data_IF_644044167009
#
_entry.id   IF_644044167009
#
_cell.length_a   1.000
_cell.length_b   1.000
_cell.length_c   1.000
_cell.angle_alpha   90.00
_cell.angle_beta   90.00
_cell.angle_gamma   90.00
#
_symmetry.space_group_name_H-M   'P 1'
#
loop_
_entity.id
_entity.type
_entity.pdbx_description
1 polymer ?
#
# COMPACT_ATOMS: atom_id res chain seq x y z
N UNK A 1 11.21 -41.84 -32.35
CA UNK A 1 10.83 -40.31 -32.54
C UNK A 1 12.26 -39.37 -32.65
N UNK A 2 12.37 -38.89 -34.41
CA UNK A 2 13.66 -38.35 -34.72
C UNK A 2 13.71 -36.78 -34.16
N UNK A 3 14.31 -36.22 -33.03
CA UNK A 3 14.28 -35.13 -32.70
C UNK A 3 15.08 -34.16 -33.83
N UNK A 4 14.77 -33.09 -34.70
CA UNK A 4 15.45 -32.75 -35.33
C UNK A 4 16.65 -31.51 -35.27
N UNK A 5 17.65 -31.77 -35.47
CA UNK A 5 19.24 -30.88 -34.61
C UNK A 5 19.20 -29.25 -34.70
N UNK A 6 17.50 -28.98 -35.73
CA UNK A 6 17.20 -27.51 -35.47
C UNK A 6 16.39 -27.49 -34.69
N UNK A 7 15.45 -28.30 -34.04
CA UNK A 7 14.72 -28.19 -33.15
C UNK A 7 15.61 -27.94 -31.61
N UNK A 8 16.57 -28.82 -31.57
CA UNK A 8 17.55 -28.88 -30.26
C UNK A 8 18.25 -27.71 -30.34
N UNK A 9 18.90 -26.73 -31.09
CA UNK A 9 19.25 -25.81 -31.59
C UNK A 9 18.38 -24.30 -30.84
N UNK A 10 16.93 -24.25 -31.22
CA UNK A 10 16.16 -24.07 -30.72
C UNK A 10 15.94 -23.70 -29.46
N UNK A 11 15.49 -25.09 -29.06
CA UNK A 11 15.35 -25.37 -27.56
C UNK A 11 16.15 -24.32 -26.95
N UNK A 12 17.93 -25.11 -26.70
CA UNK A 12 19.00 -24.25 -26.06
C UNK A 12 18.87 -23.11 -26.32
N UNK A 13 18.74 -22.73 -27.35
CA UNK A 13 18.53 -20.83 -27.50
C UNK A 13 17.79 -20.20 -26.83
N UNK A 14 16.39 -20.88 -26.57
CA UNK A 14 14.98 -20.28 -25.57
C UNK A 14 15.61 -20.45 -24.22
N UNK A 15 15.96 -21.81 -23.95
CA UNK A 15 16.34 -21.77 -22.61
C UNK A 15 18.04 -20.92 -22.07
N UNK A 16 18.54 -20.27 -22.83
CA UNK A 16 20.10 -19.43 -22.79
C UNK A 16 19.56 -17.98 -22.52
N UNK A 17 18.41 -17.95 -23.50
CA UNK A 17 17.82 -16.23 -23.13
C UNK A 17 16.74 -16.21 -21.85
N UNK A 18 16.17 -17.48 -21.40
CA UNK A 18 15.50 -17.61 -19.92
C UNK A 18 16.69 -17.22 -19.07
N UNK A 19 17.41 -18.13 -18.84
CA UNK A 19 18.57 -17.92 -18.25
C UNK A 19 19.42 -16.64 -17.58
N UNK A 20 19.72 -15.72 -19.33
CA UNK A 20 20.45 -14.56 -19.34
C UNK A 20 20.07 -13.57 -18.48
N UNK A 21 18.59 -13.11 -17.98
CA UNK A 21 18.11 -11.93 -17.46
C UNK A 21 18.73 -11.51 -16.46
N UNK A 22 18.97 -10.35 -16.32
CA UNK A 22 19.69 -9.58 -15.20
C UNK A 22 19.01 -9.25 -14.62
N UNK A 23 19.09 -10.29 -13.00
CA UNK A 23 18.06 -9.78 -12.19
C UNK A 23 18.79 -8.40 -11.80
N UNK A 24 17.95 -7.13 -11.63
CA UNK A 24 18.51 -6.05 -11.06
C UNK A 24 18.92 -6.40 -9.49
N UNK A 25 20.22 -7.16 -8.91
CA UNK A 25 20.25 -7.22 -7.51
C UNK A 25 20.39 -6.13 -7.15
N UNK A 26 19.42 -4.95 -6.90
CA UNK A 26 19.64 -3.94 -5.94
C UNK A 26 19.62 -5.03 -4.54
N UNK A 27 20.78 -4.60 -3.88
CA UNK A 27 21.12 -4.93 -2.08
C UNK A 27 19.90 -4.29 -1.48
N UNK A 28 19.00 -5.01 -1.34
CA UNK A 28 17.55 -4.60 -0.63
C UNK A 28 18.16 -5.23 0.51
N UNK A 29 18.18 -3.93 1.37
CA UNK A 29 18.94 -4.56 3.14
C UNK A 29 17.66 -5.40 3.26
N UNK A 30 18.03 -6.38 3.71
CA UNK A 30 17.14 -7.25 4.53
C UNK A 30 16.27 -6.95 5.66
N UNK A 31 16.17 -5.25 6.09
CA UNK A 31 15.42 -4.80 6.99
C UNK A 31 14.73 -4.14 6.69
N UNK A 32 13.52 -4.17 6.84
CA UNK A 32 12.19 -2.85 6.50
C UNK A 32 11.76 -2.54 8.03
N UNK A 33 11.22 -1.13 7.75
CA UNK A 33 10.84 -0.42 9.06
C UNK A 33 9.29 -0.16 8.68
N UNK A 34 8.29 -0.11 9.37
CA UNK A 34 7.06 -0.51 8.73
C UNK A 34 5.76 0.37 10.37
N UNK A 35 5.12 0.93 10.11
CA UNK A 35 4.23 1.54 11.09
C UNK A 35 3.52 0.72 11.39
N UNK A 36 2.72 0.37 12.27
CA UNK A 36 1.43 0.15 12.69
C UNK A 36 0.53 0.91 13.82
N UNK A 37 -0.51 1.75 13.15
CA UNK A 37 -1.29 2.60 13.79
C UNK A 37 -3.03 2.04 13.59
N UNK A 38 -3.60 2.03 13.96
CA UNK A 38 -5.50 2.20 14.37
C UNK A 38 -6.21 3.41 15.08
N UNK A 39 -7.39 3.35 15.13
CA UNK A 39 -8.12 4.17 15.83
C UNK A 39 -7.81 5.71 15.65
N UNK A 40 -7.21 6.30 14.50
CA UNK A 40 -6.66 7.22 13.84
C UNK A 40 -7.76 7.60 12.76
N UNK A 41 -7.75 9.12 12.60
CA UNK A 41 -8.39 9.88 11.25
C UNK A 41 -9.86 10.53 11.86
N UNK A 42 -9.39 11.21 12.98
CA UNK A 42 -10.12 12.17 13.48
C UNK A 42 -9.47 13.74 13.31
N UNK A 43 -9.35 14.27 12.58
CA UNK A 43 -8.46 15.35 11.98
C UNK A 43 -8.51 16.70 13.55
N UNK A 44 -7.22 16.59 14.22
CA UNK A 44 -6.95 17.72 14.91
C UNK A 44 -5.66 17.53 15.33
N UNK A 45 -5.15 18.10 16.78
CA UNK A 45 -4.04 18.18 16.99
C UNK A 45 -3.61 17.01 17.29
N UNK A 46 -4.34 15.93 18.06
CA UNK A 46 -3.99 14.61 18.70
C UNK A 46 -3.20 14.03 17.10
N UNK A 47 -4.35 13.99 16.25
CA UNK A 47 -3.96 13.38 14.97
C UNK A 47 -2.36 14.04 14.13
N UNK A 48 -2.41 15.04 14.39
CA UNK A 48 -1.32 15.73 13.94
C UNK A 48 -0.21 14.98 14.58
N UNK A 49 -0.19 15.24 15.91
CA UNK A 49 1.12 14.69 16.95
C UNK A 49 1.29 13.39 15.96
N UNK A 50 0.07 11.93 16.55
CA UNK A 50 0.35 10.90 15.75
C UNK A 50 1.44 10.72 14.08
N UNK A 51 0.62 11.09 13.88
CA UNK A 51 1.23 11.60 12.58
C UNK A 51 2.53 12.09 12.18
N UNK A 52 3.41 13.15 12.74
CA UNK A 52 4.48 13.62 13.50
C UNK A 52 5.70 13.08 14.21
N UNK A 53 5.08 11.77 14.61
CA UNK A 53 5.58 10.65 15.60
C UNK A 53 5.46 9.49 14.37
N UNK A 54 4.92 9.27 13.83
CA UNK A 54 5.06 8.20 12.92
C UNK A 54 5.99 8.31 12.20
N UNK A 55 6.26 9.39 11.46
CA UNK A 55 7.01 9.96 10.78
C UNK A 55 8.23 10.13 10.78
N UNK A 56 8.45 10.42 12.21
CA UNK A 56 9.71 10.49 12.71
C UNK A 56 10.66 9.34 12.30
N UNK A 57 9.81 8.14 12.55
CA UNK A 57 10.14 6.64 12.16
C UNK A 57 10.99 7.11 11.12
N UNK A 58 10.87 7.41 10.06
CA UNK A 58 11.13 7.13 8.57
C UNK A 58 10.59 5.50 8.35
N UNK A 59 9.31 5.45 8.30
CA UNK A 59 8.91 4.12 7.87
C UNK A 59 8.88 3.74 6.25
N UNK A 60 9.43 2.64 5.41
CA UNK A 60 8.89 2.31 4.29
C UNK A 60 7.50 2.28 4.32
N UNK A 61 6.57 1.77 4.80
CA UNK A 61 5.39 2.26 4.62
C UNK A 61 4.47 1.41 6.05
N UNK A 62 3.17 1.91 5.89
CA UNK A 62 2.42 1.54 7.24
C UNK A 62 1.52 1.30 7.12
N UNK A 63 0.80 0.52 7.80
CA UNK A 63 -0.11 -0.61 7.93
C UNK A 63 -1.11 0.13 9.46
N UNK A 64 -2.81 -0.05 9.23
CA UNK A 64 -3.76 0.25 10.07
C UNK A 64 -4.02 -0.93 10.35
N UNK A 65 -4.89 -0.66 11.58
CA UNK A 65 -5.77 -2.26 12.23
C UNK A 65 -7.22 -1.29 12.19
N UNK A 66 -7.74 -0.57 11.45
CA UNK A 66 -8.97 -0.32 11.61
C UNK A 66 -9.46 1.59 11.98
N UNK A 67 -10.07 1.58 11.93
CA UNK A 67 -11.05 2.93 12.36
C UNK A 67 -10.30 4.29 11.96
N UNK A 68 -9.93 4.58 10.27
CA UNK A 68 -9.62 5.15 9.54
C UNK A 68 -9.66 6.65 9.62
N UNK A 69 -11.32 6.54 9.98
CA UNK A 69 -12.21 7.97 9.15
C UNK A 69 -13.10 8.33 10.09
N UNK A 70 -13.08 8.65 11.48
CA UNK A 70 -14.01 9.41 12.49
C UNK A 70 -15.09 10.61 11.91
N UNK A 71 -15.65 10.34 12.21
CA UNK A 71 -16.80 9.62 13.36
C UNK A 71 -16.94 8.46 12.66
N UNK A 72 -17.90 8.52 11.11
CA UNK A 72 -18.85 7.72 10.86
C UNK A 72 -18.24 7.46 9.14
N UNK A 73 -17.03 7.23 9.37
CA UNK A 73 -15.81 6.44 7.39
C UNK A 73 -16.53 7.67 6.13
N UNK A 74 -17.17 8.87 6.54
CA UNK A 74 -17.71 9.05 5.62
C UNK A 74 -17.19 9.91 4.60
N UNK A 75 -16.99 9.97 2.86
CA UNK A 75 -16.59 10.41 1.66
C UNK A 75 -16.27 11.89 2.33
N UNK A 76 -17.39 12.58 2.90
CA UNK A 76 -16.99 14.69 3.06
C UNK A 76 -15.71 14.86 4.28
N UNK A 77 -15.57 13.77 5.04
CA UNK A 77 -14.48 13.67 5.97
C UNK A 77 -13.33 13.23 5.73
N UNK A 78 -12.82 12.05 4.76
CA UNK A 78 -11.71 10.72 4.51
C UNK A 78 -10.77 11.66 4.31
N UNK A 79 -10.78 12.63 4.13
CA UNK A 79 -9.41 13.62 2.73
C UNK A 79 -9.30 14.33 3.77
N UNK A 80 -10.25 15.47 4.46
CA UNK A 80 -9.46 16.14 6.01
C UNK A 80 -8.87 14.98 7.02
N UNK A 81 -9.05 14.10 6.97
CA UNK A 81 -9.02 12.98 8.31
C UNK A 81 -7.55 12.29 8.14
N UNK A 82 -7.33 12.02 7.07
CA UNK A 82 -6.05 11.27 6.34
C UNK A 82 -5.18 11.83 5.71
N UNK A 83 -5.60 12.43 4.38
CA UNK A 83 -5.03 13.47 3.46
C UNK A 83 -3.81 14.33 4.28
N UNK A 84 -4.20 15.23 5.05
CA UNK A 84 -3.46 16.13 5.65
C UNK A 84 -2.57 15.42 6.36
N UNK A 85 -2.14 14.59 6.94
CA UNK A 85 -1.58 13.80 7.64
C UNK A 85 -0.50 12.89 6.74
N UNK A 86 -1.40 12.03 6.08
CA UNK A 86 -0.44 11.05 5.72
C UNK A 86 -0.28 10.78 3.79
N UNK A 87 -1.05 11.56 3.38
CA UNK A 87 -0.90 11.62 1.73
C UNK A 87 0.44 11.26 1.31
N UNK A 88 1.33 11.71 1.23
CA UNK A 88 2.70 11.35 1.21
C UNK A 88 3.40 9.83 1.31
N UNK A 89 2.23 9.05 1.80
CA UNK A 89 2.14 7.37 1.90
C UNK A 89 1.13 6.64 0.73
N UNK A 90 0.53 7.90 0.73
CA UNK A 90 -0.99 7.08 -0.32
C UNK A 90 -0.17 7.05 -1.59
N UNK A 91 -1.20 5.85 -2.32
CA UNK A 91 -0.78 6.01 -3.59
C UNK A 91 -2.31 5.13 -4.27
N UNK A 92 -3.08 5.59 -5.45
CA UNK A 92 -2.97 7.07 -6.13
C UNK A 92 -3.58 7.90 -5.50
N UNK A 93 -3.07 9.15 -4.79
CA UNK A 93 -3.61 9.71 -3.88
C UNK A 93 -4.20 10.97 -4.98
N UNK A 94 -5.42 11.26 -4.66
CA UNK A 94 -6.43 12.15 -4.94
C UNK A 94 -6.74 13.44 -4.55
N UNK A 95 -6.56 13.19 -2.90
CA UNK A 95 -6.85 14.33 -2.44
C UNK A 95 -6.43 16.00 -2.54
N UNK A 96 -6.77 16.75 -1.46
CA UNK A 96 -5.90 17.78 -1.86
C UNK A 96 -4.65 18.68 -1.02
N UNK A 97 -4.06 17.46 -0.18
CA UNK A 97 -2.80 18.16 0.68
C UNK A 97 -1.73 17.55 0.13
N UNK A 98 -1.35 17.12 -1.09
CA UNK A 98 -0.49 17.20 -1.51
C UNK A 98 -0.11 16.20 -2.88
N UNK A 99 0.69 15.98 -3.44
CA UNK A 99 1.28 14.97 -4.93
C UNK A 99 0.45 13.62 -4.49
N UNK A 100 0.66 12.66 -3.28
CA UNK A 100 0.92 11.51 -2.96
C UNK A 100 2.21 11.07 -2.73
N UNK A 101 1.49 9.72 -2.60
CA UNK A 101 3.35 8.73 -2.65
C UNK A 101 3.44 8.56 -4.60
N UNK A 102 4.69 8.08 -4.78
CA UNK A 102 4.40 7.53 -6.41
C UNK A 102 4.08 6.17 -6.10
N UNK A 103 4.08 5.44 -4.99
CA UNK A 103 4.27 4.01 -4.89
C UNK A 103 3.27 3.70 -3.62
N UNK A 104 2.61 2.59 -3.81
CA UNK A 104 1.72 1.93 -2.43
C UNK A 104 2.57 2.06 -1.35
N UNK A 105 2.38 3.11 -0.04
CA UNK A 105 3.02 2.83 1.08
C UNK A 105 2.14 2.77 2.40
N UNK A 106 0.82 2.82 1.65
CA UNK A 106 -0.57 3.14 3.26
C UNK A 106 -1.34 1.81 2.67
N UNK A 107 -1.60 1.07 3.72
CA UNK A 107 -2.27 -0.42 3.78
C UNK A 107 -2.85 -0.29 5.00
N UNK A 108 -4.10 0.48 4.16
CA UNK A 108 -5.48 0.11 5.60
C UNK A 108 -6.17 -1.35 6.10
N UNK A 109 -6.64 -1.34 6.77
CA UNK A 109 -7.26 -1.76 7.28
C UNK A 109 -8.92 -1.45 7.53
N UNK A 110 -10.10 -2.04 7.10
CA UNK A 110 -11.38 -1.42 7.96
C UNK A 110 -11.50 -2.12 9.49
N UNK A 111 -12.08 -0.98 9.87
CA UNK A 111 -12.70 -0.77 10.88
C UNK A 111 -13.96 -0.95 11.33
N UNK A 112 -14.88 -1.02 12.31
CA UNK A 112 -16.36 -0.67 12.80
C UNK A 112 -16.65 1.19 12.17
N UNK A 113 -15.76 1.62 12.57
CA UNK A 113 -15.84 3.55 11.75
C UNK A 113 -15.69 3.65 10.82
N UNK A 114 -15.04 2.75 10.05
CA UNK A 114 -15.01 2.98 8.40
C UNK A 114 -16.46 2.25 7.66
N UNK A 115 -17.55 1.78 8.17
CA UNK A 115 -18.68 1.36 8.10
C UNK A 115 -20.02 2.38 7.86
N UNK A 116 -19.41 3.70 7.32
CA UNK A 116 -20.81 4.76 6.90
C UNK A 116 -21.91 4.39 6.84
N UNK A 117 -22.92 4.93 6.43
CA UNK A 117 -24.09 5.44 5.83
C UNK A 117 -24.09 4.37 4.14
N UNK A 118 -23.42 4.72 4.08
CA UNK A 118 -22.81 3.59 2.10
C UNK A 118 -22.41 2.57 2.33
N UNK A 119 -21.69 2.12 3.59
CA UNK A 119 -20.99 1.28 3.89
C UNK A 119 -19.56 1.58 3.50
N UNK A 120 -18.79 0.52 2.94
CA UNK A 120 -17.44 1.02 3.10
C UNK A 120 -16.84 1.48 1.82
N UNK A 121 -18.15 1.86 0.90
CA UNK A 121 -17.25 2.66 -0.59
C UNK A 121 -16.45 3.95 -0.16
N UNK A 122 -16.77 4.65 0.81
CA UNK A 122 -15.82 5.76 0.66
C UNK A 122 -14.27 5.51 0.93
N UNK A 123 -13.94 4.60 1.86
CA UNK A 123 -12.77 3.74 2.08
C UNK A 123 -12.17 3.11 0.64
N UNK A 124 -12.97 2.34 -0.25
CA UNK A 124 -12.43 1.39 -1.18
C UNK A 124 -12.02 2.74 -2.63
N UNK A 125 -13.18 3.63 -2.19
CA UNK A 125 -12.59 4.75 -3.87
C UNK A 125 -11.51 5.60 -2.81
N UNK A 126 -10.98 5.69 -1.52
CA UNK A 126 -10.19 6.52 -1.33
C UNK A 126 -8.86 6.35 -1.89
N UNK A 127 -8.94 5.01 -1.12
CA UNK A 127 -6.97 4.43 -0.93
C UNK A 127 -7.03 3.51 -2.32
N UNK A 128 -8.15 3.19 -2.44
CA UNK A 128 -8.25 2.06 -4.15
C UNK A 128 -7.21 1.07 -4.19
N UNK A 129 -6.93 0.36 -3.33
CA UNK A 129 -5.79 -0.24 -2.66
C UNK A 129 -5.96 -1.60 -3.08
N UNK A 130 -7.14 -1.84 -3.44
CA UNK A 130 -7.84 -3.44 -4.75
C UNK A 130 -9.19 -3.08 -4.88
N UNK A 131 -9.68 -3.33 -6.56
CA UNK A 131 -10.94 -2.97 -6.59
C UNK A 131 -12.05 -3.86 -5.80
N UNK A 132 -12.86 -3.02 -4.80
CA UNK A 132 -14.01 -3.29 -4.12
C UNK A 132 -13.14 -4.80 -3.17
N UNK A 133 -12.17 -5.19 -2.87
CA UNK A 133 -11.40 -6.06 -1.87
C UNK A 133 -11.46 -5.42 -0.27
N UNK A 134 -12.14 -5.93 0.56
CA UNK A 134 -11.98 -5.42 2.08
C UNK A 134 -11.13 -6.28 2.70
N UNK A 135 -10.54 -7.21 1.84
CA UNK A 135 -9.10 -8.22 2.62
C UNK A 135 -8.64 -8.48 1.36
N UNK A 136 -7.04 -8.12 1.83
CA UNK A 136 -5.75 -8.71 0.87
C UNK A 136 -4.81 -9.15 1.60
N UNK A 137 -3.48 -9.54 0.55
CA UNK A 137 -2.67 -9.58 1.00
C UNK A 137 -1.13 -8.85 0.61
N UNK A 138 -0.54 -8.40 1.70
CA UNK A 138 0.60 -8.07 0.34
C UNK A 138 2.16 -8.42 0.70
N UNK A 139 3.02 -8.40 -0.07
CA UNK A 139 4.64 -8.70 0.28
C UNK A 139 5.56 -7.19 0.15
N UNK A 140 6.36 -6.99 1.36
CA UNK A 140 6.91 -5.76 1.51
C UNK A 140 8.32 -6.58 1.84
N UNK A 141 9.70 -6.03 1.23
CA UNK A 141 10.76 -6.84 1.58
C UNK A 141 10.52 -8.13 1.84
N UNK A 142 10.94 -8.59 3.08
CA UNK A 142 10.74 -9.82 3.92
C UNK A 142 9.92 -9.92 4.39
N UNK A 143 8.74 -9.68 4.80
CA UNK A 143 7.25 -9.76 5.06
C UNK A 143 6.35 -9.99 4.19
N UNK A 144 5.65 -10.23 5.02
CA UNK A 144 4.05 -11.03 4.11
C UNK A 144 2.94 -10.65 5.38
N UNK A 145 1.86 -9.61 4.78
CA UNK A 145 0.78 -9.28 5.91
C UNK A 145 -0.29 -10.01 4.87
#
# INVERSE_FOLDING_TARGET
>A
MKISISRLIVTLLVLLILCTRPTNTHAQTDRIVFAVIGDYGLAGQPEADVANLVKSWNSDFIVTTGDNNYPNGTAETIDQNIGQYYQEFIYPYKGKYGNGATTQRFFPSLGNHDWGGNGVKPYLEYFGFRKNQTYYEFAQGPVHF
#
